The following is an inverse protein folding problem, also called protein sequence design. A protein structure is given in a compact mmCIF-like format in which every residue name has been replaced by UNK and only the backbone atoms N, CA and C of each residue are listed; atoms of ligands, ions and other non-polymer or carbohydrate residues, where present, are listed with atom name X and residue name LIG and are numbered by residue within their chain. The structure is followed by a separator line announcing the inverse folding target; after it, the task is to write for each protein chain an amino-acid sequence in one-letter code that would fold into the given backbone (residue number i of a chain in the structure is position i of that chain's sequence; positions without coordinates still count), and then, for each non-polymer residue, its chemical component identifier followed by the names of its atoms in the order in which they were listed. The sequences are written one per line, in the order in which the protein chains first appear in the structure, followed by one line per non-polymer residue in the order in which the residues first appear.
data_IF_517874353344
#
_entry.id   IF_517874353344
#
_cell.length_a   1.000
_cell.length_b   1.000
_cell.length_c   1.000
_cell.angle_alpha   90.00
_cell.angle_beta   90.00
_cell.angle_gamma   90.00
#
_symmetry.space_group_name_H-M   'P 1'
#
loop_
_entity.id
_entity.type
_entity.pdbx_description
1 polymer ?
#
# COMPACT_ATOMS: atom_id res chain seq x y z
N UNK A 1 21.94 -76.12 12.80
CA UNK A 1 22.37 -74.58 13.08
C UNK A 1 22.22 -73.69 12.24
N UNK A 2 21.61 -72.54 12.22
CA UNK A 2 20.96 -71.41 11.51
C UNK A 2 21.21 -71.30 10.35
N UNK A 3 20.15 -70.84 9.40
CA UNK A 3 20.20 -70.11 8.55
C UNK A 3 19.65 -68.83 7.99
N UNK A 4 20.29 -67.92 7.04
CA UNK A 4 19.99 -66.42 7.02
C UNK A 4 18.60 -66.25 6.26
N UNK A 5 18.39 -65.39 6.47
CA UNK A 5 16.62 -65.63 5.76
C UNK A 5 16.58 -63.70 5.70
N UNK A 6 16.78 -63.09 4.54
CA UNK A 6 16.50 -61.60 4.35
C UNK A 6 15.22 -61.13 4.37
N UNK A 7 15.33 -59.82 4.99
CA UNK A 7 14.30 -58.47 4.59
C UNK A 7 12.64 -58.74 4.08
N UNK A 8 11.73 -57.98 4.98
CA UNK A 8 11.68 -56.83 4.64
C UNK A 8 10.83 -56.12 5.33
N UNK A 9 10.53 -54.69 5.31
CA UNK A 9 9.64 -53.47 4.84
C UNK A 9 8.49 -53.28 6.33
N UNK A 10 7.93 -52.06 7.06
CA UNK A 10 6.70 -51.40 6.42
C UNK A 10 7.19 -50.25 7.24
N UNK A 11 8.11 -48.95 6.65
CA UNK A 11 7.89 -47.62 5.87
C UNK A 11 6.72 -46.87 7.22
N UNK A 12 6.50 -46.03 7.67
CA UNK A 12 6.17 -45.36 8.39
C UNK A 12 5.26 -44.45 7.18
N UNK A 13 3.70 -44.79 8.26
CA UNK A 13 2.97 -43.86 7.27
C UNK A 13 2.70 -42.61 8.11
N UNK A 14 3.04 -42.01 7.05
CA UNK A 14 3.49 -40.34 7.26
C UNK A 14 1.88 -39.55 7.05
N UNK A 15 1.26 -39.25 7.56
CA UNK A 15 0.03 -38.22 6.73
C UNK A 15 -0.17 -37.15 6.16
N UNK A 16 0.01 -37.11 4.63
CA UNK A 16 -0.16 -35.88 3.96
C UNK A 16 -0.95 -35.01 4.49
N UNK A 17 -0.77 -34.12 4.93
CA UNK A 17 -1.55 -32.42 4.73
C UNK A 17 -1.04 -32.07 3.50
N UNK A 18 -2.03 -31.87 2.24
CA UNK A 18 -1.83 -31.03 1.33
C UNK A 18 -1.68 -29.52 1.54
N UNK A 19 -0.69 -29.56 1.85
CA UNK A 19 -0.54 -27.73 2.20
C UNK A 19 -0.51 -27.64 0.32
N UNK A 20 -1.69 -26.35 0.65
CA UNK A 20 -1.71 -26.09 -0.76
C UNK A 20 -0.69 -24.77 -0.97
N UNK A 21 0.28 -24.74 -1.94
CA UNK A 21 1.20 -23.97 -1.92
C UNK A 21 0.47 -22.54 -2.54
N UNK A 22 0.67 -21.98 -1.43
CA UNK A 22 0.22 -20.55 -1.55
C UNK A 22 1.05 -20.01 -3.18
N UNK A 23 0.77 -19.03 -3.98
CA UNK A 23 0.99 -18.52 -5.16
C UNK A 23 2.08 -17.26 -4.27
N UNK A 24 3.05 -17.16 -4.39
CA UNK A 24 4.28 -16.57 -3.98
C UNK A 24 3.91 -15.26 -5.50
N UNK A 25 3.99 -14.08 -4.94
CA UNK A 25 4.00 -12.51 -6.02
C UNK A 25 5.44 -12.28 -5.37
N UNK A 26 6.20 -11.59 -6.78
CA UNK A 26 7.15 -10.20 -6.65
C UNK A 26 6.78 -9.37 -6.73
N UNK A 27 7.10 -8.34 -5.66
CA UNK A 27 7.08 -7.27 -5.45
C UNK A 27 8.06 -6.12 -6.62
N UNK A 28 7.37 -5.57 -7.31
CA UNK A 28 8.43 -5.18 -8.49
C UNK A 28 9.36 -3.55 -7.70
N UNK A 29 9.21 -3.48 -6.58
CA UNK A 29 9.37 -2.45 -6.09
C UNK A 29 10.49 -3.14 -5.07
N UNK A 30 11.00 -3.82 -4.31
CA UNK A 30 11.94 -4.10 -3.02
C UNK A 30 12.40 -5.97 -3.80
N UNK A 31 11.91 -6.69 -4.87
CA UNK A 31 11.57 -7.75 -5.82
C UNK A 31 11.81 -8.65 -4.45
N UNK A 32 11.52 -8.74 -3.35
CA UNK A 32 10.95 -9.76 -2.31
C UNK A 32 9.96 -10.83 -2.93
N UNK A 33 9.82 -12.11 -2.74
CA UNK A 33 8.76 -13.14 -2.91
C UNK A 33 7.59 -12.91 -1.53
N UNK A 34 6.72 -12.71 -1.61
CA UNK A 34 5.05 -12.20 -0.47
C UNK A 34 4.34 -13.42 -1.05
N UNK A 35 3.75 -14.08 -0.19
CA UNK A 35 2.25 -14.15 -0.35
C UNK A 35 1.55 -13.36 -1.18
N UNK A 36 0.45 -14.56 -2.06
CA UNK A 36 -0.72 -13.10 -2.64
C UNK A 36 -1.55 -12.38 -1.79
N UNK A 37 -1.68 -12.90 -0.41
CA UNK A 37 -2.35 -11.90 0.57
C UNK A 37 -1.91 -10.49 0.56
N UNK A 38 -0.31 -11.04 1.13
CA UNK A 38 0.02 -9.73 1.22
C UNK A 38 0.93 -9.33 -0.15
N UNK A 39 0.28 -9.40 -0.79
CA UNK A 39 0.03 -8.77 -2.31
C UNK A 39 -0.63 -8.07 -3.11
N UNK A 40 -0.72 -6.39 -3.69
CA UNK A 40 -1.43 -6.00 -4.44
C UNK A 40 -1.16 -5.88 -5.34
N UNK A 41 -2.10 -6.13 -6.61
CA UNK A 41 -1.53 -6.10 -8.28
C UNK A 41 -2.18 -4.75 -8.44
N UNK A 42 -1.50 -4.17 -9.55
CA UNK A 42 -1.67 -2.81 -10.23
C UNK A 42 -2.55 -3.10 -11.48
N UNK A 43 -2.80 -2.26 -12.11
CA UNK A 43 -4.05 -2.52 -13.61
C UNK A 43 -2.75 -2.90 -14.23
N UNK A 44 -1.60 -2.24 -14.17
CA UNK A 44 -0.31 -2.39 -14.66
C UNK A 44 0.22 -4.18 -14.75
N UNK A 45 -0.50 -4.75 -14.11
CA UNK A 45 0.00 -6.08 -13.84
C UNK A 45 1.26 -6.34 -12.82
N UNK A 46 1.83 -5.37 -12.38
CA UNK A 46 2.74 -5.93 -11.65
C UNK A 46 2.57 -5.32 -9.63
N UNK A 47 3.23 -6.21 -9.03
CA UNK A 47 2.86 -6.61 -7.82
C UNK A 47 3.65 -5.98 -7.11
N UNK A 48 2.75 -5.44 -5.91
CA UNK A 48 3.38 -4.86 -4.51
C UNK A 48 3.05 -5.09 -3.23
N UNK A 49 4.54 -5.48 -2.50
CA UNK A 49 4.25 -5.70 -0.81
C UNK A 49 3.72 -4.84 -0.10
N UNK A 50 2.87 -4.60 0.83
CA UNK A 50 2.32 -3.75 1.36
C UNK A 50 3.46 -2.94 2.10
N UNK A 51 4.86 -3.28 2.11
CA UNK A 51 5.60 -1.91 2.97
C UNK A 51 5.73 -1.10 1.51
N UNK A 52 6.02 -1.69 0.41
CA UNK A 52 6.53 -1.15 -0.76
C UNK A 52 5.44 -0.41 -1.10
N UNK A 53 4.11 -0.46 -1.14
CA UNK A 53 3.33 0.24 -1.53
C UNK A 53 2.59 1.39 -0.74
N UNK A 54 2.66 1.15 1.08
CA UNK A 54 2.53 2.07 1.60
C UNK A 54 3.55 3.17 1.69
N UNK A 55 5.09 2.67 1.21
CA UNK A 55 5.95 3.94 1.14
C UNK A 55 5.17 4.39 -0.12
N UNK A 56 4.93 4.40 -1.15
CA UNK A 56 4.52 5.11 -2.20
C UNK A 56 3.60 5.84 -2.35
N UNK A 57 2.76 5.53 -1.45
CA UNK A 57 1.64 6.45 -1.17
C UNK A 57 1.83 7.68 0.03
N UNK A 58 2.92 7.09 1.01
CA UNK A 58 3.40 8.29 1.99
C UNK A 58 4.33 9.13 0.91
N UNK A 59 5.17 8.52 0.16
CA UNK A 59 5.76 9.43 -0.81
C UNK A 59 5.15 10.77 -1.20
N UNK A 60 3.90 9.76 -2.07
CA UNK A 60 3.01 10.76 -2.65
C UNK A 60 2.27 12.05 -1.88
N UNK A 61 2.49 11.44 -0.86
CA UNK A 61 1.61 12.79 0.42
C UNK A 61 2.56 13.73 0.26
N UNK A 62 3.71 13.28 0.64
CA UNK A 62 4.62 14.40 1.25
C UNK A 62 5.43 15.50 -0.14
N UNK A 63 4.86 14.62 -1.51
CA UNK A 63 5.46 15.29 -2.85
C UNK A 63 4.83 15.27 -3.78
N UNK A 64 3.98 16.93 -4.04
CA UNK A 64 3.25 16.92 -4.74
C UNK A 64 3.43 16.10 -6.18
N UNK A 65 4.89 16.37 -6.69
CA UNK A 65 5.46 15.90 -8.36
C UNK A 65 4.92 14.23 -8.29
N UNK A 66 5.13 13.61 -7.27
CA UNK A 66 4.59 12.32 -7.12
C UNK A 66 3.42 11.77 -6.98
N UNK A 67 2.90 13.00 -7.07
CA UNK A 67 1.15 12.61 -6.99
C UNK A 67 0.28 13.01 -8.29
N UNK A 68 -0.34 11.94 -8.52
CA UNK A 68 -0.99 10.69 -7.51
C UNK A 68 0.09 9.67 -7.62
N UNK A 69 0.29 8.42 -6.90
CA UNK A 69 1.19 7.49 -6.87
C UNK A 69 0.67 6.75 -8.39
N UNK A 70 2.01 6.41 -8.82
CA UNK A 70 1.89 5.66 -10.29
C UNK A 70 2.18 4.26 -10.58
N UNK A 71 2.37 3.47 -11.30
CA UNK A 71 3.37 2.68 -11.82
C UNK A 71 2.63 2.31 -13.22
N UNK A 72 4.51 2.10 -13.67
CA UNK A 72 4.48 2.27 -15.58
C UNK A 72 3.83 3.38 -15.98
N UNK A 73 3.80 4.68 -15.45
CA UNK A 73 3.16 6.19 -15.40
C UNK A 73 1.54 5.81 -15.44
N UNK A 74 0.73 4.92 -14.91
CA UNK A 74 -0.25 4.45 -14.50
C UNK A 74 -0.84 4.88 -13.49
N UNK A 75 -2.32 5.53 -13.05
CA UNK A 75 -2.08 6.34 -11.79
C UNK A 75 -2.32 4.77 -10.86
N UNK A 76 -2.11 4.83 -9.96
CA UNK A 76 -2.39 3.90 -8.85
C UNK A 76 -3.91 4.33 -8.29
N UNK A 77 -4.85 3.72 -8.59
CA UNK A 77 -6.71 3.78 -8.08
C UNK A 77 -6.53 3.23 -6.49
N UNK A 78 -6.55 4.01 -5.84
CA UNK A 78 -6.57 4.11 -4.09
C UNK A 78 -7.63 2.80 -4.04
N UNK A 79 -8.88 2.61 -4.08
CA UNK A 79 -9.87 1.74 -3.66
C UNK A 79 -9.38 0.49 -3.47
N UNK A 80 -8.03 -0.18 -4.90
CA UNK A 80 -7.58 -1.14 -4.73
C UNK A 80 -6.65 -1.40 -3.36
N UNK A 81 -6.34 -0.41 -2.53
CA UNK A 81 -5.44 -0.05 -2.02
C UNK A 81 -6.07 -0.28 -0.47
N UNK A 82 -6.82 0.85 -0.09
CA UNK A 82 -7.61 0.78 1.01
C UNK A 82 -7.77 -0.46 1.83
N UNK A 83 -8.08 -0.96 2.04
CA UNK A 83 -7.66 -2.46 2.53
C UNK A 83 -6.14 -2.59 3.28
N UNK A 84 -5.05 -2.25 2.61
CA UNK A 84 -4.10 -2.46 3.14
C UNK A 84 -3.02 -0.95 3.77
N UNK A 85 -3.74 -0.02 3.35
CA UNK A 85 -3.51 1.73 3.52
C UNK A 85 -4.16 1.48 5.30
N UNK A 86 -3.27 2.06 6.67
CA UNK A 86 -4.01 2.14 7.38
C UNK A 86 -4.72 3.42 7.48
N UNK A 87 -6.35 3.39 8.00
CA UNK A 87 -6.81 4.51 8.06
C UNK A 87 -6.44 6.30 8.21
N UNK A 88 -5.11 6.12 8.90
CA UNK A 88 -4.37 7.49 9.31
C UNK A 88 -4.13 8.05 7.85
N UNK A 89 -3.26 7.45 7.19
CA UNK A 89 -2.57 7.21 5.39
C UNK A 89 -3.60 7.64 4.91
N UNK A 90 -4.49 6.88 5.16
CA UNK A 90 -6.43 6.96 3.71
C UNK A 90 -6.12 8.36 3.95
N UNK A 91 -6.51 9.00 5.17
CA UNK A 91 -7.25 10.42 5.63
C UNK A 91 -6.26 11.26 5.54
N UNK A 92 -4.84 11.45 5.49
CA UNK A 92 -4.08 12.28 4.90
C UNK A 92 -3.99 12.04 3.23
N UNK A 93 -4.13 11.25 2.79
CA UNK A 93 -3.72 11.04 1.34
C UNK A 93 -5.27 12.04 0.63
N UNK A 94 -6.42 11.30 1.30
CA UNK A 94 -7.47 12.33 0.56
C UNK A 94 -7.92 13.92 1.00
N UNK A 95 -6.66 13.98 2.15
CA UNK A 95 -6.96 15.45 2.45
C UNK A 95 -5.89 15.88 1.36
N UNK A 96 -4.41 15.47 1.45
CA UNK A 96 -3.46 15.78 0.14
C UNK A 96 -3.90 15.99 -0.97
N UNK A 97 -5.25 14.89 -1.60
CA UNK A 97 -5.64 14.96 -2.99
C UNK A 97 -6.53 15.59 -2.99
N UNK A 98 -7.19 16.65 -1.68
CA UNK A 98 -8.01 17.91 -1.71
C UNK A 98 -6.93 18.85 -2.40
N UNK A 99 -5.68 18.92 -1.56
CA UNK A 99 -5.38 20.22 -1.37
C UNK A 99 -3.93 20.61 -3.11
N UNK A 100 -3.39 19.27 -3.21
CA UNK A 100 -2.97 19.34 -4.36
C UNK A 100 -4.02 19.06 -5.96
N UNK A 101 -5.18 18.97 -5.69
CA UNK A 101 -6.15 19.51 -6.62
C UNK A 101 -6.66 20.73 -6.96
N UNK A 102 -6.56 21.34 -5.62
CA UNK A 102 -6.62 23.05 -5.63
C UNK A 102 -5.79 23.99 -6.15
N UNK A 103 -6.64 24.74 -7.72
CA UNK A 103 -5.61 25.68 -8.05
C UNK A 103 -5.05 26.46 -7.48
N UNK A 104 -5.46 27.45 -6.84
CA UNK A 104 -5.43 28.67 -5.86
C UNK A 104 -5.28 28.43 -4.21
N UNK A 105 -4.04 27.65 -4.11
CA UNK A 105 -3.94 26.67 -2.27
C UNK A 105 -4.14 28.10 -1.47
N UNK A 106 -4.81 28.24 -0.58
CA UNK A 106 -4.89 28.76 0.76
C UNK A 106 -4.09 28.17 1.78
N UNK A 107 -3.65 28.98 2.00
CA UNK A 107 -2.21 28.54 3.50
C UNK A 107 -2.68 28.94 4.89
N UNK A 108 -2.88 28.41 5.86
CA UNK A 108 -2.48 29.31 7.24
C UNK A 108 -1.71 30.14 7.49
N UNK A 109 -1.77 31.52 7.58
CA UNK A 109 -0.92 32.92 7.83
C UNK A 109 -0.16 32.26 8.98
N UNK A 110 -0.52 31.11 9.99
CA UNK A 110 0.48 31.27 11.30
C UNK A 110 1.42 30.72 10.76
N UNK A 111 2.87 30.73 11.11
CA UNK A 111 3.90 30.70 10.41
C UNK A 111 3.92 29.03 11.09
N UNK A 112 4.01 28.77 12.53
CA UNK A 112 3.84 27.31 12.74
C UNK A 112 2.91 26.01 12.13
N UNK A 113 2.07 26.86 11.79
CA UNK A 113 0.76 25.80 11.52
C UNK A 113 0.94 25.45 9.79
N UNK A 114 1.03 26.37 8.92
CA UNK A 114 0.65 26.13 7.75
C UNK A 114 -0.22 24.89 7.12
N UNK A 115 -1.09 25.25 7.52
CA UNK A 115 -1.98 24.36 7.39
C UNK A 115 -2.84 24.40 6.12
N UNK A 116 -2.98 23.87 5.22
CA UNK A 116 -4.04 24.27 3.62
C UNK A 116 -5.00 24.22 4.47
N UNK A 117 -5.74 25.28 4.08
CA UNK A 117 -7.50 25.30 4.19
C UNK A 117 -8.41 25.66 2.98
N UNK A 118 -9.07 24.36 3.59
CA UNK A 118 -10.07 23.99 2.21
C UNK A 118 -10.54 25.05 1.37
N UNK A 119 -11.17 25.32 0.23
CA UNK A 119 -12.21 26.41 -0.34
C UNK A 119 -13.44 26.17 0.43
N UNK A 120 -13.72 25.24 1.05
CA UNK A 120 -14.94 25.28 1.90
C UNK A 120 -15.17 26.15 3.12
N UNK A 121 -13.49 26.60 3.22
CA UNK A 121 -13.64 27.63 4.38
C UNK A 121 -12.82 28.93 4.23
N UNK A 122 -13.34 29.07 2.59
CA UNK A 122 -12.61 30.47 2.18
C UNK A 122 -14.27 30.50 1.97
N UNK A 123 -14.34 32.26 2.52
CA UNK A 123 -15.64 33.22 2.51
C UNK A 123 -15.63 34.56 1.62
N UNK A 124 -15.46 34.91 0.73
CA UNK A 124 -15.06 36.12 0.29
C UNK A 124 -13.63 36.35 0.41
N UNK A 125 -12.89 37.17 0.58
CA UNK A 125 -11.65 37.36 1.20
C UNK A 125 -11.31 36.74 2.44
N UNK A 126 -11.95 36.05 3.41
CA UNK A 126 -11.46 35.28 4.32
C UNK A 126 -11.67 33.93 4.07
N UNK A 127 -10.56 33.73 5.14
CA UNK A 127 -10.28 32.00 5.02
C UNK A 127 -9.74 31.91 6.58
N UNK A 128 -10.46 30.72 6.71
CA UNK A 128 -10.80 30.30 8.44
C UNK A 128 -9.88 29.14 8.36
N UNK A 129 -9.21 29.30 9.40
CA UNK A 129 -8.37 27.58 9.52
C UNK A 129 -8.68 26.97 10.72
N UNK A 130 -8.99 25.37 10.51
CA UNK A 130 -10.01 24.53 11.66
C UNK A 130 -8.63 24.24 12.65
N UNK A 131 -7.58 24.61 12.29
CA UNK A 131 -6.42 24.24 13.55
C UNK A 131 -5.97 25.32 14.65
N UNK A 132 -6.46 26.44 14.42
CA UNK A 132 -5.83 27.20 14.94
C UNK A 132 -6.96 28.61 15.16
#
# INVERSE_FOLDING_TARGET
MAAIMDSEIDTERSPSVSKEKSALQRCVACRSEVASSDSIRCPCSHDYCRNCITSLFSAAINDESLFPPRCCKEPIPLDLYKPFLSTTLLGIYEAKKLEYGTLDKTYCHVRSCFTFVPPAFVKDDVATCVKC
#
